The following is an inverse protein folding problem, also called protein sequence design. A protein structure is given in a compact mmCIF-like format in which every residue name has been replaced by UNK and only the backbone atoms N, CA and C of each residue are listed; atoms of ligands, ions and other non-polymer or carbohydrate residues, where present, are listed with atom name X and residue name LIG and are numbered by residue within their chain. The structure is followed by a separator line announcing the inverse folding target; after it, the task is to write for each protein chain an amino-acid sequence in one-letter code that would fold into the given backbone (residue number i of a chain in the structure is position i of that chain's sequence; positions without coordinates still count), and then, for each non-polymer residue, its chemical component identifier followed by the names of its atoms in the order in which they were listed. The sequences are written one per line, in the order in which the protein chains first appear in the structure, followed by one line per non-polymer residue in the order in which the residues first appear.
data_IF_989249483277
#
_entry.id   IF_989249483277
#
_cell.length_a   1.000
_cell.length_b   1.000
_cell.length_c   1.000
_cell.angle_alpha   90.00
_cell.angle_beta   90.00
_cell.angle_gamma   90.00
#
_symmetry.space_group_name_H-M   'P 1'
#
loop_
_entity.id
_entity.type
_entity.pdbx_description
1 polymer ?
#
# COMPACT_ATOMS: atom_id res chain seq x y z
N UNK A 1 -26.08 17.68 -3.02
CA UNK A 1 -25.61 16.78 -3.03
C UNK A 1 -25.42 15.91 -2.97
N UNK A 2 -25.25 15.68 -2.75
CA UNK A 2 -25.06 14.58 -2.97
C UNK A 2 -24.83 13.41 -3.32
N UNK A 3 -24.84 13.14 -3.64
CA UNK A 3 -25.09 12.29 -4.53
C UNK A 3 -23.50 11.09 -3.79
N UNK A 4 -23.15 11.74 -3.71
CA UNK A 4 -21.35 11.24 -3.62
C UNK A 4 -21.66 10.22 -2.73
N UNK A 5 -22.95 10.31 -2.00
CA UNK A 5 -23.04 8.87 -1.08
C UNK A 5 -23.71 7.39 -2.46
N UNK A 6 -24.03 7.95 -3.38
CA UNK A 6 -24.17 6.88 -3.98
C UNK A 6 -23.16 5.99 -4.00
N UNK A 7 -23.36 4.82 -3.93
CA UNK A 7 -22.74 3.79 -4.27
C UNK A 7 -23.29 2.37 -5.77
N UNK A 8 -22.02 2.53 -6.79
CA UNK A 8 -22.39 1.64 -7.95
C UNK A 8 -21.75 0.66 -7.33
N UNK A 9 -22.73 -0.53 -7.31
CA UNK A 9 -22.84 -2.15 -6.86
C UNK A 9 -21.17 -2.53 -7.37
N UNK A 10 -21.02 -2.64 -8.87
CA UNK A 10 -19.51 -2.80 -9.49
C UNK A 10 -18.46 -2.30 -8.84
N UNK A 11 -18.35 -1.17 -8.14
CA UNK A 11 -17.58 -0.17 -8.03
C UNK A 11 -17.01 -0.92 -6.19
N UNK A 12 -18.43 -1.66 -5.74
CA UNK A 12 -18.21 -2.21 -4.40
C UNK A 12 -17.51 -3.48 -4.45
N UNK A 13 -18.00 -4.32 -5.34
CA UNK A 13 -17.54 -5.52 -5.94
C UNK A 13 -15.80 -5.53 -6.03
N UNK A 14 -15.30 -4.44 -6.63
CA UNK A 14 -13.95 -4.27 -6.78
C UNK A 14 -13.23 -4.18 -6.26
N UNK A 15 -13.82 -2.88 -4.67
CA UNK A 15 -13.16 -2.74 -3.61
C UNK A 15 -13.04 -3.98 -2.71
N UNK A 16 -14.07 -5.23 -2.76
CA UNK A 16 -14.16 -6.43 -2.44
C UNK A 16 -13.32 -7.30 -2.80
N UNK A 17 -12.81 -7.06 -3.88
CA UNK A 17 -11.83 -8.04 -4.87
C UNK A 17 -10.54 -8.15 -3.77
N UNK A 18 -10.26 -9.65 -3.82
CA UNK A 18 -8.75 -10.37 -2.90
C UNK A 18 -7.57 -9.68 -3.71
N UNK A 19 -6.72 -8.97 -2.85
CA UNK A 19 -5.35 -8.73 -2.93
C UNK A 19 -4.69 -10.10 -3.50
N UNK A 20 -3.86 -10.08 -4.46
CA UNK A 20 -3.11 -10.60 -5.42
C UNK A 20 -1.49 -11.25 -4.37
N UNK A 21 -1.68 -11.82 -3.82
CA UNK A 21 -0.12 -12.29 -3.00
C UNK A 21 1.26 -12.71 -3.86
N UNK A 22 2.06 -11.95 -3.85
CA UNK A 22 3.41 -12.24 -4.35
C UNK A 22 4.72 -11.96 -3.55
N UNK A 23 4.56 -14.20 -3.52
CA UNK A 23 5.99 -14.51 -2.32
C UNK A 23 6.66 -13.48 -2.46
N UNK A 24 7.45 -13.33 -0.95
CA UNK A 24 8.91 -12.74 -0.77
C UNK A 24 10.24 -13.80 -0.65
N UNK A 25 11.06 -14.11 -1.42
CA UNK A 25 11.72 -14.58 -1.27
C UNK A 25 12.55 -14.38 -0.31
N UNK A 26 12.77 -13.53 0.50
CA UNK A 26 13.94 -12.66 1.34
C UNK A 26 13.51 -12.12 2.64
N UNK A 27 12.27 -12.86 3.28
CA UNK A 27 11.77 -12.17 4.43
C UNK A 27 12.53 -12.07 5.34
N UNK A 28 12.50 -11.31 6.56
CA UNK A 28 13.45 -11.26 7.43
C UNK A 28 13.28 -12.20 8.15
N UNK A 29 14.29 -12.96 8.81
CA UNK A 29 14.46 -13.86 9.97
C UNK A 29 13.43 -13.40 11.01
N UNK A 30 13.16 -14.68 11.75
CA UNK A 30 12.21 -14.08 12.87
C UNK A 30 13.14 -13.62 14.45
N UNK A 31 14.82 -14.17 14.13
CA UNK A 31 15.81 -13.15 15.09
C UNK A 31 15.77 -11.70 14.90
N UNK A 32 15.76 -11.62 13.55
CA UNK A 32 16.11 -10.07 12.62
C UNK A 32 14.23 -9.48 13.26
N UNK A 33 13.70 -9.98 12.85
CA UNK A 33 12.03 -9.25 13.20
C UNK A 33 11.72 -9.22 14.67
N UNK A 34 12.27 -9.71 15.35
CA UNK A 34 11.71 -9.51 16.98
C UNK A 34 12.89 -8.71 17.45
N UNK A 35 14.42 -8.47 17.04
CA UNK A 35 14.59 -7.48 17.18
C UNK A 35 14.79 -5.94 16.89
N UNK A 36 14.06 -6.11 15.58
CA UNK A 36 13.70 -4.85 15.28
C UNK A 36 12.25 -4.17 16.35
N UNK A 37 11.44 -5.43 16.42
CA UNK A 37 10.21 -5.14 17.12
C UNK A 37 10.67 -4.63 18.13
N UNK A 38 11.60 -5.11 19.12
CA UNK A 38 12.18 -4.86 20.36
C UNK A 38 12.52 -3.35 20.59
N UNK A 39 13.63 -3.02 19.24
CA UNK A 39 13.98 -1.39 19.31
C UNK A 39 13.95 -0.96 18.62
N UNK A 40 12.23 -0.91 17.69
CA UNK A 40 11.93 0.19 16.79
C UNK A 40 12.84 1.65 16.27
N UNK A 41 13.08 1.83 15.06
CA UNK A 41 13.56 3.15 14.90
C UNK A 41 12.94 3.91 13.70
N UNK A 42 12.20 5.13 14.38
CA UNK A 42 11.79 5.65 13.50
C UNK A 42 11.78 5.76 11.84
N UNK A 43 11.60 5.64 10.65
CA UNK A 43 11.66 6.10 9.83
C UNK A 43 13.01 4.78 8.76
N UNK A 44 13.39 4.23 9.97
CA UNK A 44 14.75 2.82 9.52
C UNK A 44 14.07 1.83 9.87
N UNK A 45 13.08 1.27 9.90
CA UNK A 45 12.76 0.15 10.29
C UNK A 45 11.16 -0.20 9.12
N UNK A 46 11.13 -1.07 8.14
CA UNK A 46 10.22 -1.18 7.41
C UNK A 46 9.39 -2.88 7.09
N UNK A 47 8.16 -3.02 6.90
CA UNK A 47 8.04 -4.29 6.78
C UNK A 47 8.42 -5.03 5.75
N UNK A 48 8.64 -6.53 5.49
CA UNK A 48 8.73 -7.13 4.30
C UNK A 48 7.95 -6.69 3.39
N UNK A 49 6.75 -6.63 3.39
CA UNK A 49 5.93 -6.40 1.99
C UNK A 49 5.07 -5.16 2.26
N UNK A 50 4.67 -5.33 1.74
CA UNK A 50 3.71 -3.69 0.94
C UNK A 50 2.90 -3.88 0.07
N UNK A 51 1.53 -2.85 0.38
CA UNK A 51 0.81 -3.21 -0.79
C UNK A 51 0.49 -2.30 -1.87
N UNK A 52 -0.27 -2.96 -3.06
CA UNK A 52 0.05 -1.98 -4.08
C UNK A 52 -1.61 -1.78 -4.64
N UNK A 53 -1.75 -0.87 -5.42
CA UNK A 53 -3.43 -0.61 -5.70
C UNK A 53 -2.84 0.56 -7.06
N UNK A 54 -3.84 0.63 -7.88
CA UNK A 54 -3.48 1.46 -8.83
C UNK A 54 -4.95 1.78 -9.36
N UNK A 55 -5.69 3.40 -9.14
CA UNK A 55 -6.47 3.78 -9.57
C UNK A 55 -6.27 4.66 -10.87
N UNK A 56 -6.98 4.55 -11.90
CA UNK A 56 -7.23 4.78 -13.75
C UNK A 56 -8.31 5.33 -13.62
N UNK A 57 -8.56 6.80 -13.96
CA UNK A 57 -9.65 7.46 -14.17
C UNK A 57 -10.82 6.38 -14.98
N UNK A 58 -12.05 6.54 -15.01
CA UNK A 58 -12.54 5.60 -15.92
C UNK A 58 -12.42 3.81 -15.39
N UNK A 59 -11.46 3.46 -14.98
CA UNK A 59 -11.72 2.14 -14.36
C UNK A 59 -11.72 2.12 -12.97
N UNK A 60 -11.41 2.80 -12.66
CA UNK A 60 -11.16 2.72 -10.78
C UNK A 60 -10.25 2.09 -10.18
N UNK A 61 -10.48 1.23 -8.96
CA UNK A 61 -9.22 1.21 -8.32
C UNK A 61 -9.18 -0.72 -9.68
N UNK A 62 -7.56 -1.08 -9.33
CA UNK A 62 -7.04 -2.45 -10.35
C UNK A 62 -6.01 -2.67 -9.13
N UNK A 63 -5.53 -3.61 -10.34
CA UNK A 63 -4.15 -4.25 -9.91
C UNK A 63 -3.54 -4.32 -8.28
N UNK A 64 -4.31 -4.89 -7.81
CA UNK A 64 -3.70 -4.82 -6.28
C UNK A 64 -3.00 -6.57 -5.80
N UNK A 65 -2.42 -5.94 -5.27
CA UNK A 65 -1.41 -6.96 -4.53
C UNK A 65 -0.42 -6.51 -3.34
N UNK A 66 -0.30 -7.76 -2.19
CA UNK A 66 1.04 -7.52 -1.67
C UNK A 66 1.89 -8.02 -2.31
N UNK A 67 3.14 -7.23 -2.26
CA UNK A 67 4.51 -7.64 -2.53
C UNK A 67 5.21 -7.56 -1.80
N UNK A 68 6.87 -7.78 -2.37
CA UNK A 68 7.90 -7.60 -1.39
C UNK A 68 7.94 -5.88 -1.55
N UNK A 69 8.68 -5.51 -0.33
CA UNK A 69 8.95 -4.12 0.01
C UNK A 69 10.17 -3.61 -1.57
N UNK A 70 10.06 -2.73 -2.08
CA UNK A 70 11.00 -2.39 -3.36
C UNK A 70 10.65 -1.00 -3.83
N UNK A 71 11.64 -0.38 -4.28
CA UNK A 71 11.45 0.85 -5.05
C UNK A 71 10.50 0.87 -5.82
N UNK A 72 9.87 2.18 -5.70
CA UNK A 72 8.72 2.53 -6.71
C UNK A 72 9.25 3.23 -7.55
N UNK A 73 9.18 2.69 -9.00
CA UNK A 73 9.40 3.44 -10.18
C UNK A 73 8.35 5.05 -10.95
N UNK A 74 8.57 6.02 -10.57
CA UNK A 74 7.64 6.72 -10.74
C UNK A 74 8.70 8.02 -11.66
N UNK A 75 7.55 8.91 -12.54
CA UNK A 75 7.73 9.72 -13.03
C UNK A 75 8.40 10.93 -12.58
N UNK A 76 9.40 11.48 -12.75
CA UNK A 76 9.76 12.80 -12.04
C UNK A 76 8.50 13.74 -11.88
N UNK A 77 7.93 14.00 -12.99
CA UNK A 77 6.47 14.86 -12.75
C UNK A 77 5.54 14.41 -11.87
N UNK A 78 5.45 13.13 -11.08
CA UNK A 78 4.41 12.79 -10.42
C UNK A 78 4.21 13.68 -9.45
N UNK A 79 2.93 14.09 -8.84
CA UNK A 79 2.31 15.05 -7.84
C UNK A 79 3.05 15.03 -6.82
N UNK A 80 2.81 13.30 -6.13
CA UNK A 80 3.41 13.29 -4.77
C UNK A 80 4.90 13.76 -4.80
N UNK A 81 5.71 13.63 -5.67
CA UNK A 81 6.78 14.64 -5.53
C UNK A 81 6.95 16.27 -5.39
N UNK A 82 5.88 16.39 -5.89
CA UNK A 82 5.83 17.94 -5.99
C UNK A 82 5.15 18.37 -4.98
N UNK A 83 3.79 17.57 -4.46
CA UNK A 83 2.84 18.19 -4.01
C UNK A 83 2.03 17.27 -2.95
N UNK A 84 3.07 16.40 -2.47
CA UNK A 84 2.49 15.45 -1.20
C UNK A 84 1.84 15.11 -1.05
N UNK A 85 1.21 14.64 -2.07
CA UNK A 85 -0.39 13.66 -2.27
C UNK A 85 -0.01 12.12 -1.46
N UNK A 86 0.12 12.36 -0.29
CA UNK A 86 0.60 11.21 0.57
C UNK A 86 -0.74 11.78 2.08
N UNK A 87 -1.18 10.44 2.15
CA UNK A 87 -0.92 10.35 3.89
C UNK A 87 -0.24 9.31 4.75
N UNK A 88 -0.58 9.50 6.29
CA UNK A 88 0.22 8.61 7.23
C UNK A 88 -0.75 8.71 7.96
N UNK A 89 -0.43 7.16 8.27
CA UNK A 89 -1.51 6.14 9.21
C UNK A 89 -0.61 5.59 10.33
N UNK A 90 -0.97 6.12 11.13
CA UNK A 90 -0.56 5.10 12.46
C UNK A 90 -1.18 3.88 13.77
N UNK A 91 -1.07 3.02 13.80
CA UNK A 91 -1.82 1.71 14.29
C UNK A 91 -0.50 1.72 15.44
N UNK A 92 -1.10 1.32 16.68
CA UNK A 92 -0.43 1.16 18.14
C UNK A 92 -0.96 -0.10 18.76
N UNK A 93 -0.20 -1.21 19.19
CA UNK A 93 -0.79 -2.37 19.36
C UNK A 93 -0.70 -2.18 21.17
#
# INVERSE_FOLDING_TARGET
MTENTHHDPAALDKLTEPFTVLPNDNPASDEKRQSLIDKPAFGQVFSDNMTHMTWTKGEGWSDRRVEPYAPLKMDPGASVLHYAQECFEGLKA
#
